data_IF_302072229685
#
_entry.id   IF_302072229685
#
_cell.length_a   1.000
_cell.length_b   1.000
_cell.length_c   1.000
_cell.angle_alpha   90.00
_cell.angle_beta   90.00
_cell.angle_gamma   90.00
#
_symmetry.space_group_name_H-M   'P 1'
#
loop_
_entity.id
_entity.type
_entity.pdbx_description
1 polymer ?
#
# COMPACT_ATOMS: atom_id res chain seq x y z
N UNK A 1 -1.16 17.35 -12.14
CA UNK A 1 -1.64 15.25 -12.00
C UNK A 1 0.14 15.21 -11.66
N UNK A 2 0.23 15.43 -10.37
CA UNK A 2 1.87 15.31 -9.62
C UNK A 2 2.29 15.05 -8.30
N UNK A 3 0.94 14.62 -7.11
CA UNK A 3 1.31 14.63 -6.12
C UNK A 3 0.73 13.12 -6.12
N UNK A 4 2.19 12.29 -5.92
CA UNK A 4 2.48 11.30 -5.30
C UNK A 4 1.76 11.23 -3.62
N UNK A 5 1.28 11.64 -2.99
CA UNK A 5 0.51 11.54 -1.58
C UNK A 5 -0.47 11.70 -2.07
N UNK A 6 -1.23 12.37 -2.68
CA UNK A 6 -2.94 12.11 -3.26
C UNK A 6 -3.10 11.05 -3.98
N UNK A 7 -2.25 10.66 -4.88
CA UNK A 7 -2.70 9.19 -5.48
C UNK A 7 -2.51 7.99 -4.69
N UNK A 8 -1.44 8.07 -3.86
CA UNK A 8 -1.46 7.25 -2.55
C UNK A 8 -2.72 6.90 -1.62
N UNK A 9 -3.36 8.19 -1.33
CA UNK A 9 -3.88 7.83 -0.09
C UNK A 9 -5.33 7.83 -0.91
N UNK A 10 -5.65 7.90 -2.27
CA UNK A 10 -6.37 7.28 -3.36
C UNK A 10 -6.62 5.88 -3.03
N UNK A 11 -5.41 5.39 -3.43
CA UNK A 11 -5.19 3.86 -3.83
C UNK A 11 -5.21 3.28 -2.38
N UNK A 12 -4.34 3.81 -1.46
CA UNK A 12 -4.68 3.54 -0.13
C UNK A 12 -5.99 3.29 0.42
N UNK A 13 -7.18 4.24 0.16
CA UNK A 13 -8.88 3.87 0.43
C UNK A 13 -9.11 2.67 -0.63
N UNK A 14 -9.19 2.54 -1.78
CA UNK A 14 -9.47 1.65 -2.55
C UNK A 14 -9.04 0.52 -2.39
N UNK A 15 -7.80 -0.22 -1.92
CA UNK A 15 -7.30 -1.38 -1.12
C UNK A 15 -7.47 -1.70 -0.47
N UNK A 16 -7.97 -0.84 1.06
CA UNK A 16 -9.24 -0.79 1.96
C UNK A 16 -10.04 -1.05 2.20
N UNK A 17 -10.67 -0.93 1.08
CA UNK A 17 -12.57 -1.57 0.52
C UNK A 17 -12.61 -2.74 -0.02
N UNK A 18 -11.25 -2.94 -0.61
CA UNK A 18 -11.25 -4.09 -1.36
C UNK A 18 -10.91 -5.36 -0.36
N UNK A 19 -9.61 -4.76 0.55
CA UNK A 19 -9.23 -6.22 1.77
C UNK A 19 -10.14 -6.07 3.02
N UNK A 20 -10.92 -5.32 3.06
CA UNK A 20 -12.14 -4.51 4.48
C UNK A 20 -11.94 -5.91 5.11
N UNK A 21 -12.30 -7.13 4.79
CA UNK A 21 -12.85 -8.82 5.38
C UNK A 21 -11.33 -9.48 5.40
N UNK A 22 -10.08 -9.05 4.85
CA UNK A 22 -9.15 -9.70 5.42
C UNK A 22 -8.08 -9.06 5.78
N UNK A 23 -8.37 -7.82 6.16
CA UNK A 23 -7.25 -7.16 6.85
C UNK A 23 -7.46 -7.25 8.60
N UNK A 24 -6.33 -6.69 9.35
CA UNK A 24 -6.69 -6.47 11.04
C UNK A 24 -7.25 -4.59 11.01
N UNK A 25 -7.27 -4.65 12.47
CA UNK A 25 -7.51 -3.12 12.66
C UNK A 25 -6.08 -2.12 12.39
N UNK A 26 -5.44 -2.84 11.92
CA UNK A 26 -3.70 -2.47 11.90
C UNK A 26 -3.46 -2.41 10.46
N UNK A 27 -4.21 -3.03 9.38
CA UNK A 27 -4.09 -2.77 7.94
C UNK A 27 -3.25 -4.19 7.98
N UNK A 28 -3.14 -4.98 8.35
CA UNK A 28 -2.31 -6.48 7.84
C UNK A 28 -3.49 -7.63 7.98
N UNK A 29 -2.64 -8.40 7.09
CA UNK A 29 -3.08 -9.76 6.61
C UNK A 29 -3.62 -10.31 7.75
N UNK A 30 -1.86 -10.35 8.53
CA UNK A 30 -1.63 -11.58 9.56
C UNK A 30 -1.38 -10.80 10.69
N UNK A 31 -1.04 -11.56 11.89
CA UNK A 31 -0.94 -10.49 12.84
C UNK A 31 0.72 -10.79 12.85
N UNK A 32 1.45 -9.56 13.15
CA UNK A 32 2.70 -9.26 13.37
C UNK A 32 2.72 -8.91 15.30
N UNK A 33 4.05 -9.89 15.81
CA UNK A 33 4.54 -9.87 16.86
C UNK A 33 5.00 -8.40 17.38
N UNK A 34 6.07 -7.98 16.07
CA UNK A 34 7.01 -6.39 15.88
C UNK A 34 6.18 -6.07 14.84
N UNK A 35 5.17 -4.74 15.58
CA UNK A 35 4.85 -3.57 14.16
C UNK A 35 5.22 -2.79 13.45
N UNK A 36 5.72 -3.70 12.43
CA UNK A 36 6.03 -3.29 11.25
C UNK A 36 5.97 -1.68 10.96
N UNK A 37 7.31 -0.90 10.35
CA UNK A 37 6.83 0.83 10.28
C UNK A 37 5.74 0.60 8.77
N UNK A 38 5.39 0.03 8.26
CA UNK A 38 4.25 0.18 6.79
C UNK A 38 3.75 -0.92 6.56
N UNK A 39 2.06 -1.02 6.94
CA UNK A 39 1.44 -1.97 7.04
C UNK A 39 0.96 -2.49 5.50
N UNK A 40 0.90 -3.68 5.55
CA UNK A 40 0.73 -4.35 4.50
C UNK A 40 -0.27 -4.05 3.39
N UNK A 41 -1.60 -3.33 3.57
CA UNK A 41 -2.46 -2.74 2.71
C UNK A 41 -1.92 -1.36 2.45
N UNK A 42 -0.90 -0.62 3.01
CA UNK A 42 -0.05 0.33 3.00
C UNK A 42 1.17 -0.01 1.61
N UNK A 43 1.78 -1.44 1.93
CA UNK A 43 2.78 -2.04 0.47
C UNK A 43 2.17 -1.99 -0.50
N UNK A 44 0.87 -2.65 -0.66
CA UNK A 44 -0.28 -2.93 -1.56
C UNK A 44 -0.44 -1.95 -2.52
N UNK A 45 -0.95 -0.63 -1.26
CA UNK A 45 -1.21 0.46 -2.06
C UNK A 45 -0.04 1.28 -2.93
N UNK A 46 1.26 1.27 -2.57
CA UNK A 46 1.98 1.83 -2.61
C UNK A 46 3.51 1.12 -4.07
N UNK A 47 2.91 -0.67 -4.01
CA UNK A 47 2.95 -1.48 -5.74
C UNK A 47 2.12 -0.50 -6.64
N UNK A 48 1.18 -0.87 -6.24
CA UNK A 48 -0.19 -0.09 -7.19
C UNK A 48 -0.06 1.28 -8.06
N UNK A 49 0.73 2.06 -6.76
CA UNK A 49 1.07 3.44 -6.93
C UNK A 49 2.35 3.19 -8.29
N UNK A 50 3.38 2.83 -7.84
CA UNK A 50 4.84 2.42 -8.45
C UNK A 50 4.87 2.03 -10.11
N UNK A 51 3.28 0.78 -10.25
CA UNK A 51 3.18 0.82 -11.73
C UNK A 51 2.31 1.51 -11.73
N UNK A 52 1.28 1.96 -11.73
CA UNK A 52 0.59 3.28 -12.36
C UNK A 52 1.72 4.21 -12.96
N UNK A 53 2.82 4.48 -12.01
CA UNK A 53 3.44 5.66 -12.13
C UNK A 53 4.56 5.17 -13.37
N UNK A 54 4.75 3.98 -14.14
CA UNK A 54 4.83 3.83 -15.36
C UNK A 54 6.81 3.88 -14.75
N UNK A 55 6.98 3.59 -13.36
CA UNK A 55 7.99 3.44 -12.75
C UNK A 55 8.60 1.84 -12.30
N UNK A 56 9.34 1.35 -13.16
CA UNK A 56 9.93 0.12 -12.88
C UNK A 56 10.29 -0.25 -11.77
N UNK A 57 9.37 -1.48 -10.67
CA UNK A 57 9.71 -1.72 -9.11
C UNK A 57 10.98 -1.87 -9.24
N UNK A 58 11.37 -2.08 -10.33
CA UNK A 58 12.86 -2.07 -9.61
C UNK A 58 14.29 -1.25 -9.53
N UNK A 59 13.68 0.07 -9.43
CA UNK A 59 14.71 0.82 -9.39
C UNK A 59 13.80 1.44 -7.73
N UNK A 60 13.27 1.13 -6.78
CA UNK A 60 12.72 1.39 -5.18
C UNK A 60 13.46 0.40 -4.41
N UNK A 61 13.15 -0.88 -4.38
CA UNK A 61 13.66 -2.27 -3.93
C UNK A 61 15.30 -2.47 -3.52
N UNK A 62 15.84 -1.34 -4.02
CA UNK A 62 17.41 -1.53 -4.09
C UNK A 62 18.60 0.06 -3.75
#
# INVERSE_FOLDING_TARGET
MHNLRANFKKLLTTAKSVFQGDINEQGNFQFYPNKPKMSDIEIVALSCLAESLSKDSENWLF
#
